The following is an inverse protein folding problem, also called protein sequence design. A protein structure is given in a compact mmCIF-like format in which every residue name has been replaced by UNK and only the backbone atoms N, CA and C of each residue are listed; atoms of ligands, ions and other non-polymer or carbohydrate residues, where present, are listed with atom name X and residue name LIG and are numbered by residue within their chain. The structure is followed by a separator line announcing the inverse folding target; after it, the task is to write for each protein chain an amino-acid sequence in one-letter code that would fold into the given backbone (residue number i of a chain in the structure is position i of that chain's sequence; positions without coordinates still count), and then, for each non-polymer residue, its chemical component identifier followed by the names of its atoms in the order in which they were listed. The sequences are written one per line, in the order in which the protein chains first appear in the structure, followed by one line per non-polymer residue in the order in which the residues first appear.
data_IF_330805113132
#
_entry.id   IF_330805113132
#
_cell.length_a   1.000
_cell.length_b   1.000
_cell.length_c   1.000
_cell.angle_alpha   90.00
_cell.angle_beta   90.00
_cell.angle_gamma   90.00
#
_symmetry.space_group_name_H-M   'P 1'
#
loop_
_entity.id
_entity.type
_entity.pdbx_description
1 polymer ?
#
# COMPACT_ATOMS: atom_id res chain seq x y z
N UNK A 1 -30.42 -25.73 -44.50
CA UNK A 1 -30.08 -25.15 -43.37
C UNK A 1 -29.93 -23.56 -44.25
N UNK A 2 -30.64 -22.79 -44.69
CA UNK A 2 -30.08 -21.68 -45.89
C UNK A 2 -28.92 -20.80 -45.32
N UNK A 3 -28.28 -20.32 -45.57
CA UNK A 3 -26.84 -19.51 -45.93
C UNK A 3 -26.78 -18.31 -45.41
N UNK A 4 -28.25 -17.48 -44.95
CA UNK A 4 -28.17 -16.11 -44.25
C UNK A 4 -28.53 -16.47 -42.68
N UNK A 5 -28.88 -17.76 -42.47
CA UNK A 5 -29.01 -18.17 -41.47
C UNK A 5 -27.79 -18.37 -40.11
N UNK A 6 -26.88 -18.81 -41.62
CA UNK A 6 -25.59 -19.09 -40.84
C UNK A 6 -24.84 -18.23 -40.59
N UNK A 7 -24.76 -16.42 -41.07
CA UNK A 7 -24.29 -15.11 -40.87
C UNK A 7 -24.69 -14.35 -39.78
N UNK A 8 -25.89 -14.94 -39.54
CA UNK A 8 -26.62 -14.14 -37.98
C UNK A 8 -26.31 -14.73 -37.08
N UNK A 9 -26.01 -16.11 -37.26
CA UNK A 9 -25.39 -16.98 -36.19
C UNK A 9 -24.18 -16.51 -35.66
N UNK A 10 -23.02 -16.07 -36.80
CA UNK A 10 -21.76 -15.46 -36.74
C UNK A 10 -21.11 -14.62 -35.89
N UNK A 11 -22.46 -13.33 -36.14
CA UNK A 11 -22.50 -11.89 -35.46
C UNK A 11 -22.65 -11.87 -33.69
N UNK A 12 -23.81 -12.87 -33.90
CA UNK A 12 -23.99 -12.76 -32.16
C UNK A 12 -22.99 -12.89 -31.26
N UNK A 13 -22.02 -13.95 -31.56
CA UNK A 13 -20.83 -14.67 -31.22
C UNK A 13 -20.07 -14.32 -31.09
N UNK A 14 -19.33 -12.70 -31.53
CA UNK A 14 -18.35 -11.90 -31.04
C UNK A 14 -19.10 -10.96 -30.60
N UNK A 15 -20.00 -10.60 -30.39
CA UNK A 15 -20.21 -9.61 -29.25
C UNK A 15 -20.66 -10.06 -27.79
N UNK A 16 -20.07 -11.49 -27.73
CA UNK A 16 -19.60 -11.66 -26.26
C UNK A 16 -17.96 -12.32 -25.90
N UNK A 17 -17.43 -11.67 -26.85
CA UNK A 17 -16.01 -11.89 -26.30
C UNK A 17 -15.97 -10.40 -25.47
N UNK A 18 -16.71 -10.35 -24.28
CA UNK A 18 -16.70 -9.05 -23.09
C UNK A 18 -15.85 -8.78 -23.18
N UNK A 19 -15.57 -7.28 -22.48
CA UNK A 19 -14.89 -6.35 -21.94
C UNK A 19 -14.64 -7.24 -20.87
N UNK A 20 -13.17 -7.80 -20.69
CA UNK A 20 -12.46 -7.86 -19.71
C UNK A 20 -12.61 -6.73 -18.62
N UNK A 21 -13.00 -6.99 -17.47
CA UNK A 21 -13.05 -5.70 -16.79
C UNK A 21 -11.95 -5.12 -16.48
N UNK A 22 -11.97 -3.44 -16.34
CA UNK A 22 -10.65 -3.22 -16.59
C UNK A 22 -9.79 -3.34 -15.16
N UNK A 23 -8.33 -3.59 -15.23
CA UNK A 23 -7.51 -3.73 -14.05
C UNK A 23 -7.55 -2.91 -13.30
N UNK A 24 -8.26 -3.48 -11.99
CA UNK A 24 -8.23 -2.33 -10.33
C UNK A 24 -6.65 -1.25 -10.44
N UNK A 25 -7.21 0.33 -10.33
CA UNK A 25 -5.96 0.89 -10.33
C UNK A 25 -6.77 2.18 -9.15
N UNK A 26 -5.95 2.44 -8.78
CA UNK A 26 -6.29 3.64 -7.50
C UNK A 26 -5.06 4.88 -7.44
N UNK A 27 -5.68 5.82 -7.34
CA UNK A 27 -5.20 7.62 -7.02
C UNK A 27 -4.77 7.09 -5.67
N UNK A 28 -3.54 7.14 -5.40
CA UNK A 28 -3.04 7.45 -4.09
C UNK A 28 -1.59 7.90 -3.99
N UNK A 29 -1.51 8.79 -2.52
CA UNK A 29 -0.70 9.10 -2.02
C UNK A 29 -0.15 8.50 -1.51
N UNK A 30 1.62 8.67 -1.29
CA UNK A 30 2.52 8.18 -0.48
C UNK A 30 2.83 8.35 1.30
N UNK A 31 3.21 8.01 2.07
CA UNK A 31 3.63 8.24 3.47
C UNK A 31 4.18 7.21 3.48
N UNK A 32 5.46 8.08 4.37
CA UNK A 32 6.60 6.87 4.92
C UNK A 32 6.23 7.48 6.94
N UNK A 33 6.38 6.41 7.72
CA UNK A 33 6.44 6.80 8.93
C UNK A 33 6.67 6.14 10.00
N UNK A 34 6.75 6.61 11.09
CA UNK A 34 6.94 5.68 12.40
C UNK A 34 5.80 6.09 13.40
N UNK A 35 5.73 4.94 14.55
CA UNK A 35 5.10 4.99 15.89
C UNK A 35 6.27 4.86 16.62
N UNK A 36 7.55 4.96 17.14
CA UNK A 36 8.43 4.28 18.05
C UNK A 36 9.43 5.16 17.46
N UNK A 37 9.60 6.13 16.62
CA UNK A 37 10.46 7.06 16.56
C UNK A 37 11.35 7.50 15.24
N UNK A 38 12.73 8.23 15.97
CA UNK A 38 13.31 8.28 14.87
C UNK A 38 13.83 6.96 13.83
N UNK A 39 13.58 6.97 12.74
CA UNK A 39 14.10 6.59 11.53
C UNK A 39 14.48 6.85 10.19
N UNK A 40 15.63 5.96 9.60
CA UNK A 40 15.97 6.72 8.41
C UNK A 40 15.76 6.30 7.78
N UNK A 41 14.77 5.86 6.24
CA UNK A 41 14.06 5.39 5.21
C UNK A 41 14.71 5.58 3.97
N UNK A 42 16.13 4.71 4.14
CA UNK A 42 16.52 4.96 2.79
C UNK A 42 16.04 4.46 1.23
N UNK A 43 15.53 3.34 1.08
CA UNK A 43 14.90 2.84 0.34
C UNK A 43 13.67 2.22 0.86
N UNK A 44 12.74 1.95 0.15
CA UNK A 44 11.23 1.45 0.02
C UNK A 44 10.36 1.44 -0.71
N UNK A 45 10.93 0.40 -1.31
CA UNK A 45 9.63 0.26 -3.18
C UNK A 45 8.73 -1.04 -2.96
N UNK A 46 8.09 -0.71 -3.22
CA UNK A 46 6.15 -1.36 -3.53
C UNK A 46 6.54 -1.77 -4.91
N UNK A 47 6.31 -2.98 -4.97
CA UNK A 47 5.84 -3.27 -6.94
C UNK A 47 4.78 -3.95 -6.78
N UNK A 48 3.77 -3.75 -7.61
CA UNK A 48 2.54 -3.81 -7.91
C UNK A 48 2.42 -5.42 -8.83
N UNK A 49 1.30 -5.70 -9.03
CA UNK A 49 0.58 -7.01 -9.79
C UNK A 49 1.05 -6.79 -11.00
N UNK A 50 1.08 -5.62 -12.12
CA UNK A 50 0.99 -5.18 -13.16
C UNK A 50 2.84 -4.96 -13.50
N UNK A 51 3.60 -5.00 -12.14
CA UNK A 51 5.15 -4.84 -12.24
C UNK A 51 5.23 -3.43 -12.37
N UNK A 52 4.17 -2.25 -12.14
CA UNK A 52 4.49 -1.06 -11.65
C UNK A 52 5.55 -0.97 -10.37
N UNK A 53 6.29 -0.22 -9.81
CA UNK A 53 6.91 0.16 -8.90
C UNK A 53 6.51 1.53 -8.34
N UNK A 54 6.67 1.80 -7.34
CA UNK A 54 6.50 2.74 -6.51
C UNK A 54 7.59 3.06 -5.29
N UNK A 55 8.00 4.23 -5.14
CA UNK A 55 9.15 4.83 -4.05
C UNK A 55 8.30 5.24 -3.15
N UNK A 56 8.76 4.76 -1.76
CA UNK A 56 8.22 5.31 -0.25
C UNK A 56 9.26 5.90 0.58
N UNK A 57 10.71 6.33 -0.10
CA UNK A 57 11.82 6.27 0.81
C UNK A 57 11.74 7.94 1.18
N UNK A 58 11.34 8.31 2.56
CA UNK A 58 11.09 10.00 2.44
C UNK A 58 12.26 9.85 3.68
N UNK A 59 13.23 9.32 3.60
CA UNK A 59 14.64 9.48 4.46
C UNK A 59 14.19 9.67 5.71
N UNK A 60 14.57 10.46 6.65
CA UNK A 60 14.15 10.73 7.70
C UNK A 60 12.52 10.43 8.28
N UNK A 61 11.76 9.62 9.58
CA UNK A 61 11.09 9.55 9.62
C UNK A 61 10.86 9.65 11.07
N UNK A 62 10.04 10.45 11.73
CA UNK A 62 9.67 10.38 13.39
C UNK A 62 8.20 9.84 13.53
N UNK A 63 6.98 10.19 12.85
CA UNK A 63 5.92 9.80 13.13
C UNK A 63 5.16 9.67 11.89
N UNK A 64 3.44 9.35 13.14
CA UNK A 64 3.16 8.73 11.95
C UNK A 64 1.43 9.24 11.65
N UNK A 65 1.09 9.37 11.05
CA UNK A 65 1.94 9.44 9.20
C UNK A 65 2.87 10.51 9.64
N UNK A 66 3.72 9.57 8.78
CA UNK A 66 5.20 10.36 8.52
C UNK A 66 4.82 11.09 7.59
N UNK A 67 6.34 11.65 6.45
CA UNK A 67 6.43 12.32 5.79
C UNK A 67 5.58 11.69 4.67
N UNK A 68 5.54 12.51 3.23
CA UNK A 68 4.08 12.27 2.18
C UNK A 68 4.68 12.80 1.11
N UNK A 69 4.34 12.57 -0.04
CA UNK A 69 4.71 13.01 -1.19
C UNK A 69 3.10 12.66 -2.43
N UNK A 70 2.85 13.46 -2.81
CA UNK A 70 1.94 13.46 -4.04
C UNK A 70 1.21 12.35 -4.57
N UNK A 71 1.84 11.06 -4.53
CA UNK A 71 2.12 9.78 -4.79
C UNK A 71 1.50 9.34 -6.64
N UNK A 72 0.85 8.58 -6.68
CA UNK A 72 0.06 8.85 -8.60
C UNK A 72 -0.80 7.56 -8.29
N UNK A 73 -1.44 6.78 -9.69
CA UNK A 73 -1.97 5.42 -10.01
C UNK A 73 -0.84 4.41 -9.50
N UNK A 74 -1.76 3.66 -8.92
CA UNK A 74 -1.28 2.71 -8.67
C UNK A 74 -2.37 1.02 -8.87
N UNK A 75 -1.81 0.09 -9.30
CA UNK A 75 -2.74 -1.07 -8.89
C UNK A 75 -2.29 -1.98 -7.43
N UNK A 76 -3.03 -3.12 -7.13
CA UNK A 76 -2.79 -3.73 -5.55
C UNK A 76 -0.82 -3.69 -5.68
N UNK A 77 -0.34 -3.92 -4.30
CA UNK A 77 0.53 -4.03 -4.27
C UNK A 77 1.37 -5.15 -4.25
N UNK A 78 1.93 -5.90 -4.85
CA UNK A 78 2.47 -7.57 -4.88
C UNK A 78 4.01 -8.28 -3.92
N UNK A 79 5.10 -6.83 -4.11
CA UNK A 79 5.84 -6.86 -3.27
C UNK A 79 6.38 -6.18 -2.56
N UNK A 80 7.04 -5.90 -1.63
CA UNK A 80 8.11 -5.04 -0.46
C UNK A 80 9.10 -5.05 -0.37
N UNK A 81 9.89 -4.14 -0.87
CA UNK A 81 11.52 -4.19 -0.33
C UNK A 81 11.84 -3.05 0.23
N UNK A 82 12.39 -2.99 1.01
CA UNK A 82 13.17 -2.04 1.84
C UNK A 82 14.32 -1.77 2.79
N UNK A 83 14.83 -1.07 3.23
CA UNK A 83 16.22 -0.58 3.81
C UNK A 83 16.15 0.72 5.15
N UNK A 84 15.94 0.18 6.28
CA UNK A 84 16.01 1.50 6.75
C UNK A 84 16.73 1.64 8.34
N UNK A 85 17.36 2.33 9.26
CA UNK A 85 17.87 2.33 10.25
C UNK A 85 17.02 3.13 11.50
N UNK A 86 17.60 2.15 12.71
CA UNK A 86 16.74 2.95 13.99
C UNK A 86 17.50 4.83 13.91
N UNK A 87 16.82 5.70 14.14
CA UNK A 87 17.41 7.14 14.69
C UNK A 87 17.53 7.64 12.79
N UNK A 88 18.37 8.96 13.36
CA UNK A 88 18.89 9.46 12.12
C UNK A 88 20.26 9.84 11.98
N UNK A 89 20.66 9.79 10.75
CA UNK A 89 22.31 9.54 10.50
C UNK A 89 23.28 10.51 10.78
N UNK A 90 22.29 11.97 11.60
CA UNK A 90 23.27 13.44 11.79
C UNK A 90 23.70 13.62 13.03
N UNK A 91 23.53 13.37 14.14
CA UNK A 91 23.32 13.23 15.68
C UNK A 91 24.08 12.18 16.44
N UNK A 92 24.03 10.83 16.00
CA UNK A 92 24.73 9.72 16.54
C UNK A 92 25.29 9.02 15.54
N UNK A 93 26.78 8.66 15.97
CA UNK A 93 27.64 7.37 16.05
C UNK A 93 27.08 6.37 15.11
N UNK A 94 27.01 6.41 13.36
CA UNK A 94 26.70 5.75 12.49
C UNK A 94 27.24 4.11 12.82
N UNK A 95 27.89 3.40 13.98
CA UNK A 95 28.60 2.29 14.01
C UNK A 95 27.65 1.61 15.25
N UNK A 96 26.47 1.74 15.87
CA UNK A 96 25.42 0.85 16.70
C UNK A 96 24.11 1.09 16.32
N UNK A 97 23.60 2.15 15.58
CA UNK A 97 22.30 1.63 15.36
C UNK A 97 21.52 0.29 14.29
N UNK A 98 20.64 -0.45 14.50
CA UNK A 98 20.15 -1.52 13.81
C UNK A 98 19.83 -0.99 12.25
N UNK A 99 20.45 -1.44 11.42
CA UNK A 99 20.23 -1.35 10.12
C UNK A 99 19.32 -2.20 9.86
N UNK A 100 17.84 -2.30 9.19
CA UNK A 100 16.72 -3.31 8.62
C UNK A 100 16.50 -3.60 7.25
N UNK A 101 16.57 -4.46 6.74
CA UNK A 101 15.99 -4.55 5.32
C UNK A 101 15.02 -5.84 5.84
N UNK A 102 13.82 -5.57 4.57
CA UNK A 102 12.86 -6.89 3.82
C UNK A 102 12.77 -6.93 2.53
N UNK A 103 12.72 -7.73 1.78
CA UNK A 103 11.99 -8.43 1.14
C UNK A 103 11.38 -9.65 0.85
N UNK A 104 9.80 -9.14 0.50
CA UNK A 104 8.99 -9.97 0.67
C UNK A 104 7.49 -9.79 0.17
N UNK A 105 6.87 -10.88 -0.24
CA UNK A 105 5.92 -11.25 -1.03
C UNK A 105 4.46 -10.49 0.30
N UNK A 106 3.64 -9.40 -0.36
CA UNK A 106 2.43 -8.76 -0.37
C UNK A 106 1.36 -9.95 -0.40
N UNK A 107 0.34 -10.39 0.61
CA UNK A 107 -1.04 -11.01 0.22
C UNK A 107 -1.67 -10.81 -0.51
N UNK A 108 -1.92 -11.84 -0.85
CA UNK A 108 -2.79 -11.47 -2.73
C UNK A 108 -4.00 -11.08 -2.28
N UNK A 109 -4.73 -11.39 -1.12
CA UNK A 109 -6.32 -10.20 -0.97
C UNK A 109 -6.02 -8.88 -0.41
N UNK A 110 -4.69 -8.19 -0.98
CA UNK A 110 -4.47 -6.43 -1.29
C UNK A 110 -5.14 -6.16 -1.86
N UNK A 111 -5.61 -6.35 -2.93
CA UNK A 111 -6.43 -5.91 -3.94
C UNK A 111 -7.92 -6.10 -3.34
N UNK A 112 -8.28 -7.05 -2.41
CA UNK A 112 -9.78 -7.09 -2.17
C UNK A 112 -9.77 -5.86 -1.02
N UNK A 113 -8.74 -5.69 -0.11
CA UNK A 113 -8.79 -4.82 0.58
C UNK A 113 -8.71 -3.66 0.24
N UNK A 114 -8.21 -3.04 -0.67
CA UNK A 114 -8.20 -1.61 -1.27
C UNK A 114 -9.68 -1.50 -1.65
N UNK A 115 -9.69 -2.62 -2.69
CA UNK A 115 -11.27 -2.16 -3.35
C UNK A 115 -12.24 -2.17 -1.89
N UNK A 116 -12.77 -2.60 -0.76
CA UNK A 116 -12.90 -2.36 0.44
C UNK A 116 -13.32 -1.21 1.04
N UNK A 117 -12.05 -0.91 0.69
CA UNK A 117 -11.83 0.58 1.62
C UNK A 117 -11.95 1.51 0.78
N UNK A 118 -11.97 1.04 -0.59
CA UNK A 118 -12.48 2.47 -1.79
C UNK A 118 -13.66 2.73 -1.63
N UNK A 119 -14.76 1.64 -1.14
CA UNK A 119 -16.13 1.75 -1.07
C UNK A 119 -16.60 1.51 0.38
N UNK A 120 -15.61 1.81 1.32
CA UNK A 120 -16.31 1.82 2.48
C UNK A 120 -17.13 2.05 3.91
N UNK A 121 -16.75 3.66 3.36
CA UNK A 121 -18.13 4.88 3.76
C UNK A 121 -19.06 4.79 3.03
N UNK A 122 -20.11 5.58 3.58
CA UNK A 122 -21.62 5.65 2.86
C UNK A 122 -21.75 6.73 2.48
N UNK A 123 -21.01 8.21 2.92
CA UNK A 123 -21.13 9.78 2.07
C UNK A 123 -19.44 10.47 2.16
N UNK A 124 -18.29 9.35 1.76
CA UNK A 124 -17.19 9.75 1.31
C UNK A 124 -17.15 9.99 -0.20
N UNK A 125 -17.12 11.04 -0.52
CA UNK A 125 -16.81 11.63 -2.05
C UNK A 125 -15.32 11.92 -2.19
N UNK A 126 -14.54 10.97 -1.98
CA UNK A 126 -13.00 10.95 -2.09
C UNK A 126 -12.27 10.09 -2.93
N UNK A 127 -11.78 10.26 -4.19
CA UNK A 127 -11.32 9.72 -5.48
C UNK A 127 -9.85 9.18 -5.26
N UNK A 128 -9.07 9.47 -4.56
CA UNK A 128 -7.70 9.28 -3.79
C UNK A 128 -8.21 8.69 -2.51
N UNK A 129 -6.74 7.71 -2.54
CA UNK A 129 -6.56 7.30 -1.18
C UNK A 129 -5.02 7.41 -0.62
N UNK A 130 -4.82 6.59 0.11
CA UNK A 130 -3.33 7.04 0.86
C UNK A 130 -2.48 5.62 1.00
N UNK A 131 -1.24 5.02 0.83
CA UNK A 131 -0.52 3.81 0.86
C UNK A 131 0.75 4.66 1.79
N UNK A 132 0.50 3.79 3.13
CA UNK A 132 1.22 4.40 4.30
C UNK A 132 2.20 3.25 4.53
N UNK A 133 3.58 3.61 4.37
CA UNK A 133 4.19 2.79 5.10
C UNK A 133 4.67 2.93 6.69
N UNK A 134 5.11 2.06 7.17
CA UNK A 134 5.38 2.20 8.78
C UNK A 134 6.27 1.30 8.96
N UNK A 135 7.59 1.93 10.09
CA UNK A 135 8.42 1.49 10.32
C UNK A 135 8.65 1.32 11.55
N UNK A 136 8.83 0.16 12.04
CA UNK A 136 9.19 0.44 13.55
C UNK A 136 10.15 -0.72 14.19
N UNK A 137 11.55 -0.31 14.49
CA UNK A 137 12.30 -1.30 14.56
C UNK A 137 12.38 -2.03 13.52
N UNK A 138 13.02 -3.51 13.54
CA UNK A 138 12.73 -4.46 12.20
C UNK A 138 11.17 -4.62 11.97
N UNK A 139 9.93 -3.93 12.31
CA UNK A 139 8.92 -4.30 11.88
C UNK A 139 8.40 -3.35 10.59
N UNK A 140 7.67 -4.03 9.42
CA UNK A 140 7.36 -3.01 8.46
C UNK A 140 5.77 -3.42 8.03
N UNK A 141 5.19 -2.16 8.38
CA UNK A 141 3.72 -2.02 8.08
C UNK A 141 2.88 -1.35 6.90
N UNK A 142 2.03 -2.03 6.15
CA UNK A 142 1.71 -1.07 4.40
C UNK A 142 0.62 -1.26 4.81
N UNK A 143 -0.11 -0.05 4.98
CA UNK A 143 -1.69 0.24 5.36
C UNK A 143 -2.46 1.16 4.05
N UNK A 144 -3.45 0.75 3.41
CA UNK A 144 -4.39 1.59 2.46
C UNK A 144 -5.73 2.65 3.83
N UNK A 145 -5.82 3.31 3.16
CA UNK A 145 -6.03 4.46 3.68
C UNK A 145 -7.56 5.50 2.76
N UNK A 146 -8.36 6.15 3.10
CA UNK A 146 -9.45 6.97 2.13
C UNK A 146 -8.95 8.21 3.24
N UNK A 147 -8.41 8.30 4.48
CA UNK A 147 -7.63 9.03 4.73
C UNK A 147 -9.35 9.79 5.41
N UNK A 148 -10.28 9.48 5.66
CA UNK A 148 -11.60 9.92 6.23
C UNK A 148 -11.19 10.68 7.61
N UNK A 149 -11.32 12.26 7.41
CA UNK A 149 -11.17 12.91 9.05
C UNK A 149 -12.62 12.82 9.42
N UNK A 150 -13.20 12.11 10.57
CA UNK A 150 -14.47 12.56 10.97
C UNK A 150 -14.29 13.83 11.73
N UNK A 151 -13.82 15.01 11.65
CA UNK A 151 -14.27 16.47 11.76
C UNK A 151 -14.49 17.24 10.69
N UNK A 152 -14.35 16.56 9.32
CA UNK A 152 -14.32 17.17 8.27
C UNK A 152 -15.72 16.40 7.51
N UNK A 153 -15.38 15.21 7.59
CA UNK A 153 -16.24 14.16 6.49
C UNK A 153 -17.50 13.13 7.11
N UNK A 154 -17.97 12.58 6.55
CA UNK A 154 -18.62 11.64 7.05
C UNK A 154 -18.27 10.56 6.85
N UNK A 155 -17.18 10.00 7.93
CA UNK A 155 -16.79 8.67 8.07
C UNK A 155 -17.32 7.34 8.53
N UNK A 156 -19.03 7.34 8.39
CA UNK A 156 -20.11 6.23 8.60
C UNK A 156 -19.72 5.20 7.89
N UNK A 157 -19.22 3.95 8.63
CA UNK A 157 -18.87 3.22 7.39
C UNK A 157 -20.88 2.47 6.82
N UNK A 158 -20.34 1.54 5.50
CA UNK A 158 -21.87 1.37 5.06
C UNK A 158 -21.87 0.16 5.69
N UNK A 159 -23.35 -0.53 5.76
CA UNK A 159 -23.77 -1.56 7.06
C UNK A 159 -23.44 -2.81 6.43
N UNK A 160 -22.69 -3.77 7.08
CA UNK A 160 -22.43 -5.30 6.72
C UNK A 160 -21.19 -5.19 5.13
N UNK A 161 -20.46 -3.62 5.33
CA UNK A 161 -19.82 -3.78 3.83
C UNK A 161 -18.23 -4.73 4.53
N UNK A 162 -18.07 -4.60 5.66
CA UNK A 162 -16.52 -5.30 6.21
C UNK A 162 -17.28 -6.54 7.00
N UNK A 163 -17.59 -8.02 6.36
CA UNK A 163 -17.75 -8.89 7.00
C UNK A 163 -16.56 -9.86 7.47
N UNK A 164 -15.32 -9.64 6.95
CA UNK A 164 -13.90 -10.08 7.57
C UNK A 164 -13.44 -9.73 8.57
N UNK A 165 -14.11 -8.18 8.46
CA UNK A 165 -13.04 -7.14 9.50
C UNK A 165 -11.89 -7.02 9.23
N UNK A 166 -11.57 -6.51 8.03
CA UNK A 166 -10.41 -6.19 7.41
C UNK A 166 -10.21 -4.83 7.89
N UNK A 167 -11.16 -4.05 8.00
CA UNK A 167 -10.86 -2.52 8.66
C UNK A 167 -10.83 -2.21 10.23
N UNK A 168 -9.69 -1.93 10.24
CA UNK A 168 -9.16 -1.32 11.55
C UNK A 168 -8.69 -0.28 11.63
N UNK A 169 -8.54 0.09 12.91
CA UNK A 169 -8.06 1.62 13.61
C UNK A 169 -6.65 1.62 13.07
N UNK A 170 -6.13 2.68 12.76
CA UNK A 170 -4.75 3.07 12.42
C UNK A 170 -4.10 3.08 13.78
N UNK A 171 -2.35 3.42 13.52
CA UNK A 171 -1.48 3.41 15.33
C UNK A 171 -2.35 4.44 15.82
N UNK A 172 -3.31 5.24 15.85
CA UNK A 172 -3.18 6.46 16.55
C UNK A 172 -4.89 6.62 16.88
N UNK A 173 -5.64 5.26 16.13
CA UNK A 173 -6.69 5.04 17.25
C UNK A 173 -7.63 5.83 16.27
N UNK A 174 -7.70 6.48 15.44
CA UNK A 174 -8.27 7.74 14.56
C UNK A 174 -8.95 7.56 13.65
N UNK A 175 -7.75 7.54 12.77
CA UNK A 175 -8.22 6.49 11.06
C UNK A 175 -8.45 5.49 10.86
N UNK A 176 -9.67 4.78 10.35
CA UNK A 176 -9.95 3.24 9.83
C UNK A 176 -8.51 3.86 8.41
N UNK A 177 -7.83 2.10 8.47
CA UNK A 177 -7.01 1.23 7.56
C UNK A 177 -7.44 0.27 7.50
N UNK A 178 -6.90 -0.29 6.25
CA UNK A 178 -6.72 -1.90 6.03
C UNK A 178 -5.28 -2.29 5.82
N UNK A 179 -5.13 -2.87 6.64
CA UNK A 179 -3.77 -4.02 6.86
C UNK A 179 -3.54 -4.55 5.48
N UNK A 180 -2.64 -4.44 4.17
CA UNK A 180 -1.92 -4.86 3.59
C UNK A 180 -0.97 -5.96 3.24
N UNK A 181 -0.08 -5.47 4.47
CA UNK A 181 1.04 -6.23 5.02
C UNK A 181 1.99 -5.87 5.82
N UNK A 182 2.31 -6.50 6.94
CA UNK A 182 2.93 -6.70 8.46
C UNK A 182 3.86 -7.65 8.59
N UNK A 183 4.40 -6.88 8.91
CA UNK A 183 6.44 -8.49 8.59
C UNK A 183 7.01 -7.56 9.37
N UNK A 184 8.20 -8.45 9.53
CA UNK A 184 9.64 -8.17 10.41
C UNK A 184 10.49 -8.68 9.31
N UNK A 185 11.50 -7.50 9.09
CA UNK A 185 12.92 -7.62 8.07
C UNK A 185 13.56 -8.03 9.35
N UNK A 186 14.79 -8.45 8.43
CA UNK A 186 16.01 -9.03 9.09
C UNK A 186 16.68 -7.57 9.83
N UNK A 187 17.60 -7.73 10.72
CA UNK A 187 18.38 -7.04 11.54
C UNK A 187 19.93 -7.36 11.45
N UNK A 188 20.88 -5.77 11.50
CA UNK A 188 22.02 -5.85 11.59
C UNK A 188 22.82 -5.11 12.38
N UNK A 189 24.01 -5.34 13.45
CA UNK A 189 25.05 -4.26 13.39
C UNK A 189 25.52 -3.66 12.52
N UNK A 190 25.63 -4.22 11.13
CA UNK A 190 26.58 -3.66 9.93
C UNK A 190 25.72 -3.11 9.05
N UNK A 191 26.07 -2.14 8.22
CA UNK A 191 24.48 -2.09 7.08
C UNK A 191 25.07 -3.27 6.10
N UNK A 192 23.65 -2.99 5.52
CA UNK A 192 23.67 -4.58 4.56
C UNK A 192 24.20 -3.79 3.66
N UNK A 193 25.06 -4.92 2.67
CA UNK A 193 25.45 -4.13 1.33
C UNK A 193 24.73 -3.80 0.16
N UNK A 194 24.92 -3.03 -0.68
CA UNK A 194 24.26 -2.57 -1.76
C UNK A 194 24.16 -3.37 -2.73
N UNK A 195 24.60 -4.69 -3.04
CA UNK A 195 24.70 -5.79 -3.98
C UNK A 195 23.41 -6.60 -3.96
N UNK A 196 23.18 -6.71 -2.46
CA UNK A 196 21.97 -7.51 -2.60
C UNK A 196 20.30 -6.76 -3.34
N UNK A 197 20.42 -5.74 -3.56
CA UNK A 197 19.08 -5.00 -4.19
C UNK A 197 19.45 -5.19 -5.87
N UNK A 198 18.34 -5.61 -6.81
CA UNK A 198 18.44 -5.39 -7.99
C UNK A 198 17.92 -3.89 -8.65
N UNK A 199 18.58 -3.10 -9.09
CA UNK A 199 17.80 -1.83 -9.54
C UNK A 199 16.76 -1.90 -10.83
#
# INVERSE_FOLDING_TARGET
MNKSKLGFLLLVVFSILGCTPEPYSAKVGFNNGSTTGKHSVYQMTLTTVSGGQANLSMGGVSSYPGASSSGGRMDAPAHIEGRWDEGWSDEDKTSSTPHHRISADIPKNAEAKMKLMDDYYQNLDRDYGSMQVIVDGPRVRLFYTKDCSTTLDDCTPKKNIDPNGWVVKGPKGIRDVVVLFDGIGESSKTPFSNADFAY
#
